data_IF_879414621729
#
_entry.id   IF_879414621729
#
_cell.length_a   1.000
_cell.length_b   1.000
_cell.length_c   1.000
_cell.angle_alpha   90.00
_cell.angle_beta   90.00
_cell.angle_gamma   90.00
#
_symmetry.space_group_name_H-M   'P 1'
#
loop_
_entity.id
_entity.type
_entity.pdbx_description
1 polymer ?
#
# COMPACT_ATOMS: atom_id res chain seq x y z
N UNK A 1 1.42 7.70 -19.34
CA UNK A 1 2.54 7.05 -18.13
C UNK A 1 1.80 6.56 -17.65
N UNK A 2 1.52 5.26 -18.73
CA UNK A 2 0.85 4.19 -18.13
C UNK A 2 1.44 2.81 -18.10
N UNK A 3 2.51 2.64 -18.36
CA UNK A 3 3.19 1.26 -18.24
C UNK A 3 3.50 1.17 -16.91
N UNK A 4 3.74 1.64 -15.72
CA UNK A 4 4.47 1.90 -14.60
C UNK A 4 3.51 1.42 -13.78
N UNK A 5 1.90 0.98 -13.81
CA UNK A 5 1.22 0.63 -12.72
C UNK A 5 0.49 -1.00 -13.36
N UNK A 6 1.05 -1.42 -13.97
CA UNK A 6 1.02 -2.71 -14.46
C UNK A 6 2.08 -3.25 -14.01
N UNK A 7 3.45 -2.56 -14.37
CA UNK A 7 4.63 -3.62 -14.01
C UNK A 7 4.27 -3.35 -12.33
N UNK A 8 4.38 -2.04 -11.34
CA UNK A 8 3.84 -2.07 -9.66
C UNK A 8 3.26 -3.05 -9.40
N UNK A 9 2.15 -3.08 -10.10
CA UNK A 9 1.32 -4.55 -9.63
C UNK A 9 1.83 -5.76 -9.70
N UNK A 10 2.25 -6.36 -10.80
CA UNK A 10 2.88 -7.48 -11.06
C UNK A 10 4.07 -7.58 -10.41
N UNK A 11 5.06 -6.65 -10.72
CA UNK A 11 6.40 -7.07 -9.99
C UNK A 11 6.99 -6.43 -8.51
N UNK A 12 5.78 -5.86 -8.03
CA UNK A 12 5.72 -5.34 -6.93
C UNK A 12 5.25 -5.99 -5.79
N UNK A 13 4.03 -5.85 -6.13
CA UNK A 13 2.67 -6.12 -4.93
C UNK A 13 2.51 -7.44 -4.72
N UNK A 14 2.53 -8.42 -6.15
CA UNK A 14 2.02 -9.47 -6.08
C UNK A 14 3.34 -10.62 -5.77
N UNK A 15 4.15 -10.14 -6.18
CA UNK A 15 5.34 -10.46 -5.92
C UNK A 15 5.87 -10.57 -4.20
N UNK A 16 5.59 -9.76 -3.88
CA UNK A 16 5.45 -9.82 -2.25
C UNK A 16 4.76 -10.25 -1.28
N UNK A 17 3.47 -10.37 -1.89
CA UNK A 17 2.29 -11.02 -1.20
C UNK A 17 2.46 -12.64 -1.16
N UNK A 18 2.88 -12.75 -2.42
CA UNK A 18 3.62 -14.02 -2.71
C UNK A 18 4.97 -14.42 -1.70
N UNK A 19 5.50 -13.99 -1.69
CA UNK A 19 6.61 -13.95 -0.55
C UNK A 19 6.06 -14.08 1.21
N UNK A 20 5.31 -12.95 1.21
CA UNK A 20 4.56 -13.38 2.55
C UNK A 20 3.64 -14.60 2.59
N UNK A 21 3.70 -15.19 1.63
CA UNK A 21 2.77 -16.79 1.38
C UNK A 21 1.40 -16.51 1.08
N UNK A 22 0.74 -14.63 0.61
CA UNK A 22 -0.62 -14.73 0.40
C UNK A 22 -0.70 -14.79 -0.82
N UNK A 23 -1.70 -15.12 -1.30
CA UNK A 23 -2.07 -15.00 -2.27
C UNK A 23 -3.68 -14.38 -2.86
N UNK A 24 -4.06 -13.27 -2.84
CA UNK A 24 -5.63 -12.79 -2.58
C UNK A 24 -5.23 -11.84 -4.04
N UNK A 25 -6.85 -11.41 -4.74
CA UNK A 25 -6.95 -10.84 -5.54
C UNK A 25 -7.36 -9.56 -4.84
N UNK A 26 -8.07 -9.46 -3.68
CA UNK A 26 -8.31 -8.31 -3.33
C UNK A 26 -7.56 -7.43 -2.03
N UNK A 27 -6.70 -8.31 -1.94
CA UNK A 27 -5.41 -7.66 -1.32
C UNK A 27 -4.75 -6.94 -2.27
N UNK A 28 -4.47 -7.06 -3.42
CA UNK A 28 -3.74 -6.96 -4.67
C UNK A 28 -4.61 -5.66 -5.18
N UNK A 29 -5.32 -5.65 -4.80
CA UNK A 29 -6.29 -4.76 -5.69
C UNK A 29 -6.59 -3.64 -4.49
N UNK A 30 -6.44 -3.71 -3.19
CA UNK A 30 -6.21 -2.70 -2.17
C UNK A 30 -4.81 -2.10 -2.08
N UNK A 31 -4.29 -2.48 -2.47
CA UNK A 31 -2.41 -2.22 -2.01
C UNK A 31 -2.60 -1.17 -3.38
N UNK A 32 -2.66 -1.69 -4.41
CA UNK A 32 -2.75 -1.07 -5.47
C UNK A 32 -3.37 0.44 -5.62
N UNK A 33 -4.44 0.04 -4.97
CA UNK A 33 -5.87 1.35 -5.06
C UNK A 33 -5.12 2.27 -3.93
N UNK A 34 -4.40 2.12 -2.99
CA UNK A 34 -3.95 2.77 -1.70
C UNK A 34 -2.75 3.45 -2.24
N UNK A 35 -1.85 3.17 -3.24
CA UNK A 35 -0.68 3.31 -3.73
C UNK A 35 -1.22 4.49 -4.89
N UNK A 36 -2.17 4.49 -5.31
CA UNK A 36 -2.83 5.08 -6.66
C UNK A 36 -3.61 6.39 -6.12
N UNK A 37 -4.21 6.10 -4.85
CA UNK A 37 -4.88 7.35 -4.01
C UNK A 37 -4.36 8.52 -3.31
N UNK A 38 -2.76 7.42 -2.46
CA UNK A 38 -1.46 8.40 -2.16
C UNK A 38 -1.08 9.32 -2.85
N UNK A 39 -0.93 8.66 -4.27
CA UNK A 39 -0.22 9.60 -5.15
C UNK A 39 -0.61 10.88 -6.12
N UNK A 40 -2.41 10.84 -5.58
CA UNK A 40 -3.09 12.19 -5.84
C UNK A 40 -3.02 12.89 -4.83
N UNK A 41 -3.18 11.99 -3.60
CA UNK A 41 -3.12 13.27 -2.34
C UNK A 41 -1.88 13.71 -2.02
N UNK A 42 -1.01 13.42 -2.42
CA UNK A 42 0.94 14.33 -1.81
C UNK A 42 0.60 15.50 -3.02
N UNK A 43 0.72 16.56 -2.68
CA UNK A 43 0.99 17.74 -3.63
C UNK A 43 1.99 18.09 -3.77
N UNK A 44 2.94 18.93 -4.62
CA UNK A 44 3.91 18.89 -4.91
C UNK A 44 4.39 20.01 -4.20
N UNK A 45 4.03 20.55 -2.87
CA UNK A 45 4.54 21.67 -2.58
C UNK A 45 3.87 22.05 -0.71
N UNK A 46 3.74 20.59 -0.28
CA UNK A 46 3.05 20.83 1.02
C UNK A 46 4.07 19.32 1.61
N UNK A 47 3.91 19.59 2.91
CA UNK A 47 4.54 18.63 3.06
C UNK A 47 3.81 17.10 3.04
N UNK A 48 4.01 15.99 2.95
CA UNK A 48 3.92 14.60 2.45
C UNK A 48 2.99 13.92 3.47
N UNK A 49 1.89 13.65 3.30
CA UNK A 49 1.48 13.24 4.28
C UNK A 49 2.02 11.95 5.00
N UNK A 50 3.07 11.28 4.40
CA UNK A 50 4.04 9.62 5.20
C UNK A 50 4.87 9.67 4.05
N UNK A 51 5.42 9.01 4.01
CA UNK A 51 6.58 8.56 3.47
C UNK A 51 6.17 7.19 2.18
N UNK A 52 6.70 7.52 1.10
CA UNK A 52 6.98 6.69 -0.50
C UNK A 52 5.40 6.54 -0.64
N UNK A 53 4.83 5.18 -1.45
CA UNK A 53 3.98 5.07 -2.22
C UNK A 53 2.84 5.06 -1.54
N UNK A 54 3.08 4.74 -0.57
CA UNK A 54 1.96 4.23 0.64
C UNK A 54 1.52 5.15 1.26
N UNK A 55 2.62 6.62 1.54
CA UNK A 55 2.02 7.49 2.40
C UNK A 55 2.21 7.55 3.91
N UNK A 56 2.86 6.07 4.28
CA UNK A 56 3.06 5.59 5.80
C UNK A 56 3.96 6.63 6.71
N UNK A 57 3.55 7.62 8.01
CA UNK A 57 3.88 8.17 8.59
C UNK A 57 5.34 7.01 9.44
N UNK A 58 6.42 8.28 10.14
CA UNK A 58 7.33 7.67 11.20
C UNK A 58 6.29 6.83 12.00
N UNK A 59 5.09 7.23 12.66
CA UNK A 59 4.86 6.63 13.68
C UNK A 59 4.16 5.53 13.69
N UNK A 60 3.29 5.19 12.51
CA UNK A 60 2.64 3.98 12.09
C UNK A 60 3.52 3.25 12.03
N UNK A 61 4.94 3.89 11.27
CA UNK A 61 5.77 2.60 10.82
C UNK A 61 6.55 2.04 12.05
N UNK A 62 6.36 2.91 13.17
CA UNK A 62 7.61 2.40 14.77
C UNK A 62 6.51 1.35 15.25
N UNK A 63 4.77 1.92 15.03
CA UNK A 63 4.21 1.06 15.86
C UNK A 63 3.74 -0.06 15.06
N UNK A 64 3.72 -0.42 13.92
CA UNK A 64 3.64 -1.58 13.55
C UNK A 64 4.41 -2.25 13.82
N UNK A 65 6.07 -1.97 13.96
CA UNK A 65 7.33 -2.98 14.48
C UNK A 65 7.11 -3.23 15.78
N UNK A 66 6.41 -2.46 16.41
CA UNK A 66 6.54 -2.34 18.52
C UNK A 66 5.46 -2.93 18.92
N UNK A 67 4.01 -2.66 17.88
CA UNK A 67 2.69 -2.95 18.47
C UNK A 67 2.19 -4.19 17.72
N UNK A 68 2.79 -4.73 16.78
CA UNK A 68 2.18 -5.62 15.98
C UNK A 68 3.57 -6.67 15.24
N UNK A 69 4.41 -6.41 14.86
CA UNK A 69 5.12 -7.51 14.50
C UNK A 69 6.09 -8.41 15.88
N UNK A 70 6.06 -7.11 16.82
CA UNK A 70 7.30 -7.69 17.85
C UNK A 70 6.36 -8.96 18.24
N UNK A 71 5.27 -8.88 18.09
CA UNK A 71 4.15 -10.44 18.55
C UNK A 71 4.09 -11.46 17.71
N UNK A 72 4.91 -11.45 16.79
CA UNK A 72 4.58 -12.61 15.67
C UNK A 72 6.31 -12.31 15.05
N UNK A 73 7.70 -13.12 15.40
CA UNK A 73 8.81 -13.19 15.04
C UNK A 73 8.98 -13.75 13.78
N UNK A 74 8.36 -14.77 13.52
CA UNK A 74 8.47 -15.33 12.27
C UNK A 74 7.98 -14.31 11.00
N UNK A 75 7.26 -13.61 11.36
CA UNK A 75 6.32 -12.24 10.36
C UNK A 75 7.55 -11.33 10.12
N UNK A 76 7.81 -10.75 11.64
CA UNK A 76 8.86 -9.73 11.55
C UNK A 76 10.19 -10.75 10.71
N UNK A 77 11.03 -11.49 11.06
CA UNK A 77 11.83 -11.72 10.53
C UNK A 77 11.53 -11.86 8.84
N UNK A 78 10.64 -12.15 8.64
CA UNK A 78 10.31 -12.22 7.12
C UNK A 78 9.89 -10.96 6.12
N UNK A 79 9.43 -10.06 7.33
CA UNK A 79 9.30 -8.58 6.65
C UNK A 79 10.66 -7.91 7.00
N UNK A 80 11.43 -8.08 7.99
CA UNK A 80 12.88 -7.57 8.29
C UNK A 80 13.55 -7.67 6.92
N UNK A 81 13.99 -9.41 6.22
CA UNK A 81 14.57 -9.96 5.49
C UNK A 81 13.69 -9.21 4.13
N UNK A 82 12.88 -8.19 3.91
CA UNK A 82 12.51 -7.69 2.97
C UNK A 82 13.39 -6.10 2.74
N UNK A 83 13.52 -5.52 4.20
CA UNK A 83 14.16 -4.43 4.24
C UNK A 83 15.94 -4.72 3.75
N UNK A 84 16.65 -3.41 3.70
CA UNK A 84 18.62 -3.57 3.60
C UNK A 84 18.88 -3.81 4.92
N UNK A 85 19.63 -4.74 4.56
CA UNK A 85 20.39 -4.91 6.18
C UNK A 85 20.76 -3.57 7.11
N UNK A 86 21.68 -2.75 6.06
CA UNK A 86 22.48 -1.67 6.36
C UNK A 86 21.58 -0.69 6.93
N UNK A 87 20.87 -0.27 5.86
CA UNK A 87 20.40 1.38 5.93
C UNK A 87 19.02 1.13 6.73
N UNK A 88 18.59 0.00 6.98
CA UNK A 88 17.30 -0.13 7.75
C UNK A 88 17.66 0.01 9.24
N UNK A 89 18.71 0.16 9.69
CA UNK A 89 19.40 -0.12 11.12
C UNK A 89 20.00 1.26 11.65
N UNK A 90 19.99 2.14 10.83
CA UNK A 90 20.42 3.32 10.72
C UNK A 90 19.11 4.52 10.04
N UNK A 91 18.48 4.10 9.59
CA UNK A 91 17.12 5.28 8.78
C UNK A 91 15.91 4.60 8.63
N UNK A 92 15.64 3.12 9.70
CA UNK A 92 14.16 2.32 9.02
C UNK A 92 13.47 2.84 8.04
N UNK A 93 12.99 4.22 8.52
CA UNK A 93 12.05 5.15 7.76
C UNK A 93 12.64 5.31 6.02
N UNK A 94 13.45 5.06 5.92
CA UNK A 94 13.57 5.52 4.18
C UNK A 94 13.56 4.77 3.33
N UNK A 95 13.49 2.96 3.93
CA UNK A 95 13.03 1.99 3.41
C UNK A 95 11.34 1.84 2.75
N UNK A 96 10.55 2.75 3.26
CA UNK A 96 8.92 3.12 3.20
C UNK A 96 9.46 4.02 1.63
N UNK A 97 10.09 4.83 1.28
CA UNK A 97 10.28 5.65 -0.18
C UNK A 97 11.46 4.79 -0.50
N UNK A 98 12.47 4.28 -0.35
CA UNK A 98 13.18 3.52 -1.94
C UNK A 98 13.17 2.17 -2.02
N UNK A 99 12.28 1.21 -0.98
CA UNK A 99 12.07 -0.21 -1.25
C UNK A 99 10.26 -0.34 -1.16
N UNK A 100 10.11 -0.21 -2.21
CA UNK A 100 8.62 -0.78 -2.81
C UNK A 100 8.11 -2.07 -1.96
N UNK A 101 8.96 -2.92 -2.17
CA UNK A 101 8.41 -4.50 -1.52
C UNK A 101 8.32 -4.27 -0.43
N UNK A 102 9.37 -4.02 0.76
CA UNK A 102 9.27 -2.98 1.65
C UNK A 102 7.51 -2.68 2.78
N UNK A 103 7.95 -1.32 1.24
CA UNK A 103 6.57 -0.70 1.84
C UNK A 103 5.66 -1.07 1.57
N UNK A 104 5.52 -2.29 0.71
CA UNK A 104 3.99 -2.89 0.30
C UNK A 104 3.94 -3.69 1.33
N UNK A 105 4.65 -4.50 1.95
CA UNK A 105 4.45 -5.66 2.94
C UNK A 105 4.22 -4.37 4.72
N UNK A 106 4.52 -3.01 4.89
CA UNK A 106 3.95 -2.71 5.91
C UNK A 106 2.65 -2.15 5.79
N UNK A 107 2.10 -1.59 4.28
CA UNK A 107 1.11 -1.18 4.06
C UNK A 107 -0.02 -2.13 4.03
N UNK A 108 0.27 -3.33 3.96
CA UNK A 108 -0.46 -4.95 4.07
C UNK A 108 -0.75 -5.41 5.53
N UNK A 109 0.78 -4.85 6.23
CA UNK A 109 0.49 -4.78 7.81
C UNK A 109 -0.48 -4.22 8.89
N UNK A 110 -0.50 -2.80 8.26
CA UNK A 110 -1.44 -2.11 8.60
C UNK A 110 -2.70 -2.62 8.24
N UNK A 111 -3.43 -2.95 7.20
CA UNK A 111 -4.46 -3.61 7.24
C UNK A 111 -5.29 -4.62 8.12
N UNK A 112 -4.08 -5.69 8.16
CA UNK A 112 -3.84 -6.70 9.02
C UNK A 112 -4.03 -6.34 10.05
N UNK A 113 -3.29 -5.88 10.72
CA UNK A 113 -3.15 -5.20 12.02
C UNK A 113 -4.94 -4.63 13.09
N UNK A 114 -5.61 -3.91 11.93
CA UNK A 114 -6.74 -3.62 11.89
C UNK A 114 -7.56 -4.23 11.25
N UNK A 115 -7.83 -5.69 11.26
CA UNK A 115 -8.42 -7.01 11.62
C UNK A 115 -9.48 -6.25 10.14
N UNK A 116 -9.23 -5.79 9.05
CA UNK A 116 -10.16 -5.45 8.02
C UNK A 116 -10.57 -6.55 7.55
N UNK A 117 -11.67 -6.87 7.58
CA UNK A 117 -12.87 -7.66 6.52
C UNK A 117 -12.73 -7.46 4.97
N UNK A 118 -11.99 -8.02 4.19
CA UNK A 118 -12.00 -7.76 2.99
C UNK A 118 -12.93 -8.03 1.91
N UNK A 119 -13.51 -7.14 1.63
CA UNK A 119 -14.72 -7.59 0.35
C UNK A 119 -14.17 -8.12 -0.76
N UNK A 120 -14.81 -8.67 -1.59
CA UNK A 120 -14.94 -9.29 -2.94
C UNK A 120 -14.10 -8.06 -3.57
N UNK A 121 -12.98 -8.55 -4.91
CA UNK A 121 -12.24 -8.08 -5.41
C UNK A 121 -12.55 -7.19 -6.19
N UNK A 122 -13.64 -7.19 -6.62
CA UNK A 122 -14.59 -6.21 -7.47
C UNK A 122 -15.63 -5.48 -6.84
N UNK A 123 -15.60 -5.42 -5.67
CA UNK A 123 -16.52 -4.61 -4.68
C UNK A 123 -14.93 -3.05 -4.23
N UNK A 124 -14.89 -2.87 -5.53
CA UNK A 124 -13.91 -1.31 -5.75
C UNK A 124 -14.36 -0.40 -4.51
N UNK A 125 -15.72 -0.01 -4.22
CA UNK A 125 -16.48 0.77 -2.90
C UNK A 125 -16.05 -0.02 -1.74
N UNK A 126 -15.97 -1.35 -1.27
CA UNK A 126 -15.84 -1.54 -0.26
C UNK A 126 -14.03 -1.97 0.22
N UNK A 127 -13.43 -1.76 -1.52
CA UNK A 127 -11.62 -1.95 -1.00
C UNK A 127 -11.51 -0.51 -0.68
N UNK A 128 -11.91 0.52 -1.28
CA UNK A 128 -12.26 2.57 -0.81
C UNK A 128 -12.49 2.24 0.52
N UNK A 129 -13.10 1.70 1.02
CA UNK A 129 -13.92 2.05 2.40
C UNK A 129 -12.75 1.40 3.89
N UNK A 130 -11.99 0.16 3.36
CA UNK A 130 -11.27 -0.36 3.64
C UNK A 130 -9.59 0.64 4.27
N UNK A 131 -9.42 1.62 2.92
CA UNK A 131 -8.56 2.14 2.84
C UNK A 131 -8.82 3.49 3.40
N UNK A 132 -9.94 4.19 3.69
CA UNK A 132 -10.59 5.29 4.46
C UNK A 132 -10.15 4.93 5.82
N UNK A 133 -10.64 3.69 6.45
CA UNK A 133 -10.66 3.52 7.54
C UNK A 133 -9.00 3.37 8.06
N UNK A 134 -8.03 2.99 7.40
CA UNK A 134 -6.67 2.59 7.79
C UNK A 134 -6.09 3.42 7.46
N UNK A 135 -6.03 4.71 6.42
CA UNK A 135 -4.98 5.70 5.92
C UNK A 135 -5.36 7.16 6.40
N UNK A 136 -6.84 7.19 6.08
CA UNK A 136 -7.30 9.10 6.53
C UNK A 136 -7.92 9.25 7.55
N UNK A 137 -6.68 9.84 8.34
CA UNK A 137 -7.32 10.69 9.56
C UNK A 137 -8.52 12.01 9.08
N UNK A 138 -9.35 11.59 10.17
CA UNK A 138 -10.22 12.36 10.50
C UNK A 138 -10.44 13.74 9.12
N UNK A 139 -11.13 13.05 8.29
CA UNK A 139 -11.47 13.49 7.35
C UNK A 139 -12.94 13.30 6.41
N UNK A 140 -13.87 14.04 5.65
CA UNK A 140 -14.79 13.09 4.98
C UNK A 140 -14.54 11.70 4.10
N UNK A 141 -14.92 11.23 4.64
CA UNK A 141 -14.90 9.71 4.49
C UNK A 141 -15.87 9.31 3.01
N UNK A 142 -16.38 10.01 2.92
CA UNK A 142 -17.13 10.03 1.45
C UNK A 142 -16.24 10.48 0.46
N UNK A 143 -15.77 11.44 0.57
CA UNK A 143 -14.00 12.32 -0.25
C UNK A 143 -13.32 11.53 -0.49
N UNK A 144 -12.98 10.85 0.52
CA UNK A 144 -11.58 9.89 0.80
C UNK A 144 -11.96 8.85 -0.11
N UNK A 145 -13.25 8.00 0.19
CA UNK A 145 -13.58 6.92 -0.98
C UNK A 145 -13.77 7.50 -2.65
N UNK A 146 -14.05 8.41 -2.82
CA UNK A 146 -14.14 9.13 -4.01
C UNK A 146 -12.59 9.23 -4.44
N UNK A 147 -12.01 9.75 -3.79
CA UNK A 147 -10.28 10.11 -4.23
C UNK A 147 -9.66 8.47 -4.55
N UNK A 148 -10.01 7.15 -3.90
CA UNK A 148 -9.80 5.97 -4.00
C UNK A 148 -9.76 5.33 -4.99
N UNK A 149 -11.30 5.16 -5.20
CA UNK A 149 -12.06 5.03 -6.49
C UNK A 149 -11.51 5.52 -7.85
N UNK A 150 -11.61 6.65 -8.21
CA UNK A 150 -11.38 7.55 -9.12
C UNK A 150 -9.68 6.83 -9.08
N UNK A 151 -8.90 7.22 -8.43
CA UNK A 151 -7.35 6.59 -8.43
C UNK A 151 -7.03 5.18 -9.08
N UNK A 152 -7.99 4.28 -8.33
CA UNK A 152 -8.05 2.91 -9.09
C UNK A 152 -8.42 2.48 -10.49
N UNK A 153 -9.35 3.07 -10.93
CA UNK A 153 -10.29 2.99 -12.49
C UNK A 153 -9.52 3.64 -13.09
N UNK A 154 -8.50 4.81 -13.09
CA UNK A 154 -7.65 5.35 -13.99
C UNK A 154 -6.28 4.54 -14.14
N UNK A 155 -5.85 3.73 -12.92
CA UNK A 155 -4.95 2.84 -12.63
C UNK A 155 -5.28 1.62 -13.74
N UNK A 156 -6.80 0.79 -13.53
CA UNK A 156 -6.63 -0.25 -14.68
C UNK A 156 -7.21 -0.23 -16.18
N UNK A 157 -7.94 1.41 -15.96
CA UNK A 157 -8.05 1.55 -17.75
C UNK A 157 -6.92 1.87 -18.80
N UNK A 158 -6.17 2.50 -18.14
CA UNK A 158 -4.52 2.50 -18.58
C UNK A 158 -3.69 1.42 -19.04
N UNK A 159 -4.39 0.09 -18.26
CA UNK A 159 -3.51 -1.15 -18.80
C UNK A 159 -4.18 -1.55 -20.34
N UNK A 160 -5.74 -1.55 -20.73
CA UNK A 160 -5.85 -1.65 -21.50
C UNK A 160 -4.97 -1.74 -22.83
N UNK A 161 -4.61 -2.67 -23.96
CA UNK A 161 -3.93 -2.04 -24.69
C UNK A 161 -5.37 -1.84 -26.02
N UNK A 162 -4.47 -0.72 -26.65
CA UNK A 162 -5.00 -0.12 -27.43
C UNK A 162 -5.23 -1.41 -29.03
N UNK A 163 -5.57 -1.90 -28.97
CA UNK A 163 -6.19 -3.18 -29.58
C UNK A 163 -6.76 -2.50 -31.33
N UNK A 164 -6.23 -1.74 -31.91
CA UNK A 164 -6.70 -0.84 -33.29
C UNK A 164 -5.44 -0.72 -34.42
N UNK A 165 -5.48 -2.01 -34.70
CA UNK A 165 -4.66 -1.77 -35.90
C UNK A 165 -4.63 -3.59 -36.42
#
# INVERSE_FOLDING_TARGET
>A
MSIYNTDLNKMVIQHTLKTLGICSKAIENLLLGTAAAQARLAPPLKKPNGIGAYGIDKETHCSIWDDYLAFDSDLASTIRGLASQHEFLKNPHIELATNLAYATAIAWMIYKRNDVILPHPDNIEGLAQCWAECFVKNSDTKKAKLTFIDAYLESTNNSSPNIAA
#
